data_IF_792832123937
#
_entry.id   IF_792832123937
#
_cell.length_a   1.000
_cell.length_b   1.000
_cell.length_c   1.000
_cell.angle_alpha   90.00
_cell.angle_beta   90.00
_cell.angle_gamma   90.00
#
_symmetry.space_group_name_H-M   'P 1'
#
loop_
_entity.id
_entity.type
_entity.pdbx_description
1 polymer ?
#
# COMPACT_ATOMS: atom_id res chain seq x y z
N UNK A 1 -26.92 0.59 -0.77
CA UNK A 1 -25.24 0.78 0.20
C UNK A 1 -25.27 2.18 -0.12
N UNK A 2 -25.07 2.88 0.93
CA UNK A 2 -24.62 4.65 0.85
C UNK A 2 -23.41 5.03 1.65
N UNK A 3 -22.79 5.23 0.00
CA UNK A 3 -21.19 5.22 -0.10
C UNK A 3 -21.24 6.96 0.37
N UNK A 4 -19.98 6.95 0.69
CA UNK A 4 -19.23 8.62 1.09
C UNK A 4 -17.79 8.55 0.74
N UNK A 5 -17.35 9.37 -0.25
CA UNK A 5 -16.12 9.67 -0.63
C UNK A 5 -15.27 10.42 -0.17
N UNK A 6 -14.04 10.28 0.61
CA UNK A 6 -13.11 11.59 1.20
C UNK A 6 -12.08 11.94 0.35
N UNK A 7 -12.03 12.75 -0.32
CA UNK A 7 -11.02 13.27 -1.12
C UNK A 7 -11.11 12.07 -2.51
N UNK A 8 -10.29 12.62 -3.37
CA UNK A 8 -10.03 11.57 -4.64
C UNK A 8 -10.01 9.89 -4.21
N UNK A 9 -9.50 9.14 -3.18
CA UNK A 9 -9.06 8.33 -3.13
C UNK A 9 -9.58 7.16 -2.36
N UNK A 10 -10.29 7.45 -1.31
CA UNK A 10 -11.09 6.82 -0.66
C UNK A 10 -12.85 6.49 -0.80
N UNK A 11 -13.28 5.29 -0.60
CA UNK A 11 -14.27 5.49 -0.69
C UNK A 11 -14.91 4.55 0.36
N UNK A 12 -15.86 5.60 1.42
CA UNK A 12 -16.65 4.45 2.67
C UNK A 12 -18.00 3.77 2.20
N UNK A 13 -17.23 3.09 2.53
CA UNK A 13 -19.42 2.38 2.62
C UNK A 13 -19.91 1.93 3.72
N UNK A 14 -21.27 2.00 4.04
CA UNK A 14 -21.88 1.22 5.34
C UNK A 14 -23.16 -0.01 4.72
N UNK A 15 -23.22 -0.72 5.67
CA UNK A 15 -24.01 -1.86 5.36
C UNK A 15 -24.32 -2.21 6.29
N UNK A 16 -25.54 -1.87 7.29
CA UNK A 16 -25.67 -2.38 8.27
C UNK A 16 -24.29 -2.17 9.90
N UNK A 17 -24.63 -3.41 10.72
CA UNK A 17 -23.03 -2.81 11.19
C UNK A 17 -21.85 -2.90 10.78
N UNK A 18 -22.07 -3.10 9.64
CA UNK A 18 -20.46 -3.49 8.98
C UNK A 18 -20.25 -1.68 8.40
N UNK A 19 -18.74 -1.26 8.62
CA UNK A 19 -18.09 0.21 7.83
C UNK A 19 -17.23 -0.57 6.96
N UNK A 20 -16.74 -0.13 6.13
CA UNK A 20 -16.11 -0.60 4.72
C UNK A 20 -14.97 1.32 4.64
N UNK A 21 -14.04 0.81 4.27
CA UNK A 21 -13.15 1.77 3.41
C UNK A 21 -12.67 1.48 2.65
N UNK A 22 -12.52 1.94 1.37
CA UNK A 22 -11.52 1.37 0.23
C UNK A 22 -10.82 2.14 0.16
N UNK A 23 -9.58 2.32 -0.04
CA UNK A 23 -8.55 3.42 -0.41
C UNK A 23 -7.64 3.01 -1.18
N UNK A 24 -7.78 3.62 -2.48
CA UNK A 24 -7.36 3.50 -3.68
C UNK A 24 -5.64 3.87 -3.60
N UNK A 25 -4.55 2.84 -4.00
CA UNK A 25 -2.86 2.92 -4.33
C UNK A 25 -2.75 3.54 -5.29
N UNK A 26 -3.83 4.40 -6.12
CA UNK A 26 -3.21 5.11 -7.63
C UNK A 26 -2.93 6.64 -7.15
N UNK A 27 -1.98 6.96 -7.68
CA UNK A 27 -1.13 7.98 -8.10
C UNK A 27 -1.51 8.60 -8.62
N UNK A 28 -1.41 10.12 -9.31
CA UNK A 28 -1.57 11.05 -10.25
C UNK A 28 -0.91 10.11 -11.55
N UNK A 29 -1.68 10.34 -12.42
CA UNK A 29 -1.13 10.10 -13.73
C UNK A 29 0.08 9.93 -14.43
N UNK A 30 0.61 11.74 -13.92
CA UNK A 30 1.91 11.43 -14.66
C UNK A 30 2.78 10.71 -13.27
N UNK A 31 2.89 10.61 -12.72
CA UNK A 31 3.88 10.06 -11.92
C UNK A 31 4.00 8.21 -12.14
N UNK A 32 2.46 8.10 -12.44
CA UNK A 32 2.05 6.93 -12.75
C UNK A 32 3.36 6.38 -14.02
N UNK A 33 2.75 7.66 -15.40
CA UNK A 33 3.71 7.21 -16.14
C UNK A 33 5.93 7.38 -16.24
N UNK A 34 5.63 8.34 -15.47
CA UNK A 34 7.35 8.24 -15.10
C UNK A 34 7.47 6.91 -14.51
N UNK A 35 7.13 6.47 -13.56
CA UNK A 35 7.25 5.09 -12.74
C UNK A 35 7.02 3.88 -13.95
N UNK A 36 6.46 3.78 -14.72
CA UNK A 36 5.95 2.92 -16.13
C UNK A 36 7.17 3.37 -16.96
N UNK A 37 7.26 4.33 -17.52
CA UNK A 37 8.52 4.50 -18.51
C UNK A 37 9.94 4.66 -17.65
N UNK A 38 10.25 4.33 -16.44
CA UNK A 38 11.46 4.16 -15.67
C UNK A 38 11.52 2.79 -15.94
N UNK A 39 10.53 1.93 -15.17
CA UNK A 39 10.62 0.41 -15.14
C UNK A 39 10.72 0.05 -16.73
N UNK A 40 10.47 0.91 -17.84
CA UNK A 40 10.67 -0.22 -19.16
C UNK A 40 12.03 0.14 -19.16
N UNK A 41 12.81 1.15 -18.99
CA UNK A 41 14.30 1.64 -19.14
C UNK A 41 15.04 0.94 -17.94
N UNK A 42 14.71 0.73 -17.62
CA UNK A 42 15.17 -0.66 -16.28
C UNK A 42 14.57 -1.56 -17.27
N UNK A 43 14.01 -2.42 -17.97
CA UNK A 43 13.43 -3.77 -18.41
C UNK A 43 14.42 -3.44 -19.88
N UNK A 44 14.57 -2.55 -20.41
CA UNK A 44 15.25 -2.64 -21.63
C UNK A 44 16.96 -2.83 -21.22
N UNK A 45 17.64 -2.36 -19.98
CA UNK A 45 18.85 -2.54 -19.44
C UNK A 45 19.08 -4.07 -19.34
N UNK A 46 17.95 -4.60 -18.79
CA UNK A 46 17.78 -6.60 -18.55
C UNK A 46 17.65 -7.31 -19.64
N UNK A 47 17.26 -6.28 -20.88
CA UNK A 47 17.36 -7.11 -22.00
C UNK A 47 18.76 -7.07 -22.14
N UNK A 48 19.59 -5.75 -22.52
CA UNK A 48 20.97 -5.59 -22.88
C UNK A 48 21.42 -6.82 -22.28
N UNK A 49 21.52 -6.71 -20.52
CA UNK A 49 21.96 -7.78 -19.80
C UNK A 49 22.17 -9.25 -20.77
N UNK A 50 20.46 -9.77 -20.77
CA UNK A 50 20.28 -11.09 -21.08
C UNK A 50 21.08 -11.13 -22.76
N UNK A 51 21.14 -10.29 -23.45
CA UNK A 51 21.71 -10.33 -24.71
C UNK A 51 23.41 -11.24 -24.63
N UNK A 52 23.90 -10.23 -23.68
CA UNK A 52 25.34 -10.16 -22.86
C UNK A 52 25.65 -11.66 -22.58
N UNK A 53 24.35 -12.42 -21.74
CA UNK A 53 24.59 -13.84 -21.50
C UNK A 53 24.66 -14.72 -22.63
N UNK A 54 23.61 -14.32 -23.86
CA UNK A 54 23.95 -15.17 -24.75
C UNK A 54 24.89 -14.82 -25.76
N UNK A 55 25.53 -13.90 -25.92
CA UNK A 55 26.59 -13.45 -26.95
C UNK A 55 27.71 -13.87 -26.22
N UNK A 56 28.21 -13.66 -24.94
CA UNK A 56 29.34 -13.69 -24.27
C UNK A 56 29.58 -15.22 -24.04
N UNK A 57 30.64 -16.02 -24.22
CA UNK A 57 31.08 -17.32 -23.71
C UNK A 57 31.73 -17.25 -22.33
N UNK A 58 32.26 -18.10 -21.73
CA UNK A 58 33.25 -18.35 -20.90
C UNK A 58 33.17 -17.30 -19.28
N UNK A 59 33.83 -16.43 -18.82
CA UNK A 59 33.91 -16.06 -17.48
C UNK A 59 32.78 -14.74 -17.82
N UNK A 60 32.89 -14.14 -18.94
CA UNK A 60 32.25 -12.86 -19.12
C UNK A 60 30.71 -13.49 -18.67
N UNK A 61 30.30 -14.68 -19.53
CA UNK A 61 28.84 -14.98 -19.05
C UNK A 61 29.09 -15.02 -17.54
N UNK A 62 29.33 -15.35 -17.00
CA UNK A 62 29.57 -15.72 -15.43
C UNK A 62 29.11 -14.55 -14.74
N UNK A 63 29.27 -13.29 -15.20
CA UNK A 63 29.52 -11.78 -14.83
C UNK A 63 28.22 -11.34 -15.15
N UNK A 64 27.81 -11.25 -16.25
CA UNK A 64 25.98 -11.26 -16.97
C UNK A 64 25.28 -11.93 -15.95
N UNK A 65 25.55 -13.40 -15.61
CA UNK A 65 24.26 -14.14 -15.17
C UNK A 65 24.43 -13.30 -13.21
N UNK A 66 25.45 -12.83 -12.96
CA UNK A 66 25.43 -12.73 -11.60
C UNK A 66 24.60 -11.34 -11.47
N UNK A 67 25.10 -10.17 -12.77
CA UNK A 67 24.26 -8.85 -12.83
C UNK A 67 22.56 -8.73 -12.73
N UNK A 68 22.37 -10.08 -13.72
CA UNK A 68 21.14 -10.64 -13.96
C UNK A 68 20.74 -10.94 -12.50
N UNK A 69 20.73 -12.19 -12.31
CA UNK A 69 20.05 -12.19 -10.80
C UNK A 69 19.93 -11.21 -9.79
N UNK A 70 20.81 -9.79 -9.71
CA UNK A 70 20.92 -8.87 -8.88
C UNK A 70 19.75 -7.58 -9.53
N UNK A 71 19.99 -7.58 -11.09
CA UNK A 71 18.84 -6.71 -11.95
C UNK A 71 17.46 -7.55 -11.53
N UNK A 72 17.12 -8.58 -11.78
CA UNK A 72 15.95 -9.19 -11.55
C UNK A 72 15.44 -9.30 -10.36
N UNK A 73 16.05 -9.31 -9.42
CA UNK A 73 15.27 -8.75 -7.60
C UNK A 73 15.29 -7.72 -7.70
N UNK A 74 15.92 -6.64 -8.63
CA UNK A 74 15.06 -5.08 -8.27
C UNK A 74 13.98 -4.91 -8.99
N UNK A 75 13.95 -5.50 -10.51
CA UNK A 75 13.12 -5.56 -10.93
C UNK A 75 11.90 -6.05 -11.01
N UNK A 76 11.99 -6.92 -9.93
CA UNK A 76 10.45 -7.60 -9.67
C UNK A 76 10.14 -6.74 -8.19
N UNK A 77 11.15 -6.09 -7.69
CA UNK A 77 10.38 -5.11 -6.67
C UNK A 77 9.81 -3.59 -7.12
N UNK A 78 10.18 -3.21 -8.57
CA UNK A 78 9.90 -2.62 -9.07
C UNK A 78 8.63 -2.49 -9.47
N UNK A 79 8.64 -3.66 -10.10
CA UNK A 79 7.14 -4.34 -10.96
C UNK A 79 6.14 -4.70 -10.06
N UNK A 80 6.61 -5.22 -8.75
CA UNK A 80 5.54 -4.86 -7.73
C UNK A 80 4.65 -3.55 -7.70
N UNK A 81 5.98 -2.55 -7.51
CA UNK A 81 5.30 -1.11 -7.28
C UNK A 81 4.33 -0.90 -8.21
N UNK A 82 4.72 -0.75 -9.30
CA UNK A 82 3.69 -0.34 -10.35
C UNK A 82 2.73 -1.28 -10.24
N UNK A 83 2.42 -2.71 -10.27
CA UNK A 83 1.18 -3.14 -10.41
C UNK A 83 0.34 -2.92 -9.03
N UNK A 84 0.88 -2.76 -7.75
CA UNK A 84 0.52 -2.04 -6.83
C UNK A 84 -0.58 -0.80 -7.06
N UNK A 85 0.49 0.34 -8.21
CA UNK A 85 -0.32 1.54 -8.44
C UNK A 85 -0.92 1.61 -9.55
N UNK A 86 -0.84 0.30 -10.11
CA UNK A 86 -2.14 0.24 -11.32
C UNK A 86 -3.48 -0.15 -10.95
N UNK A 87 -3.31 -1.31 -9.45
CA UNK A 87 -4.87 -1.78 -9.34
C UNK A 87 -4.97 -2.38 -8.16
N UNK A 88 -3.73 -1.56 -7.29
CA UNK A 88 -3.75 -2.09 -6.23
C UNK A 88 -4.98 -0.76 -4.73
N UNK A 89 -5.47 -1.42 -3.79
CA UNK A 89 -6.57 -1.41 -3.20
C UNK A 89 -6.64 -1.84 -1.75
N UNK A 90 -6.22 -0.84 -0.95
CA UNK A 90 -6.91 -1.15 0.50
C UNK A 90 -7.74 -1.13 1.38
N UNK A 91 -8.20 -2.38 1.40
CA UNK A 91 -9.63 -2.71 1.96
C UNK A 91 -9.81 -2.29 3.39
N UNK A 92 -10.30 -1.64 4.47
CA UNK A 92 -10.02 -1.47 5.78
C UNK A 92 -11.89 -1.53 5.66
N UNK A 93 -11.81 -2.75 6.95
CA UNK A 93 -13.35 -3.39 6.91
C UNK A 93 -13.36 -3.21 8.77
N UNK A 94 -14.09 -2.81 9.27
CA UNK A 94 -14.96 -2.60 10.87
C UNK A 94 -16.13 -3.21 10.97
N UNK A 95 -15.95 -4.74 11.71
CA UNK A 95 -17.20 -5.17 12.43
C UNK A 95 -17.75 -5.44 13.60
N UNK A 96 -18.54 -6.33 14.11
CA UNK A 96 -18.63 -6.58 15.38
C UNK A 96 -17.50 -7.59 15.88
N UNK A 97 -16.84 -8.36 14.68
CA UNK A 97 -15.99 -9.61 14.59
C UNK A 97 -14.43 -9.06 14.85
N UNK A 98 -14.84 -7.85 14.82
CA UNK A 98 -13.66 -6.88 14.55
C UNK A 98 -12.66 -5.89 13.17
N UNK A 99 -11.74 -5.90 13.40
CA UNK A 99 -10.80 -4.75 12.30
C UNK A 99 -10.52 -5.90 11.50
N UNK A 100 -10.48 -5.90 10.12
CA UNK A 100 -10.22 -6.45 8.64
C UNK A 100 -9.11 -5.46 8.01
N UNK A 101 -7.81 -5.47 7.76
CA UNK A 101 -7.30 -4.93 6.85
C UNK A 101 -6.58 -6.00 5.72
N UNK A 102 -6.97 -5.47 4.55
CA UNK A 102 -6.83 -6.38 2.93
C UNK A 102 -5.78 -5.10 2.64
N UNK A 103 -4.65 -5.69 1.31
CA UNK A 103 -4.65 -5.40 0.21
C UNK A 103 -4.60 -6.14 -0.95
N UNK A 104 -5.87 -5.59 -1.57
CA UNK A 104 -6.55 -6.32 -2.69
C UNK A 104 -5.65 -5.71 -3.98
N UNK A 105 -5.55 -6.60 -4.60
CA UNK A 105 -5.21 -6.18 -6.67
C UNK A 105 -6.33 -6.71 -6.99
N UNK A 106 -6.64 -5.50 -7.70
CA UNK A 106 -8.02 -5.44 -9.12
C UNK A 106 -9.33 -6.59 -8.35
N UNK A 107 -9.04 -7.59 -8.73
CA UNK A 107 -10.25 -8.34 -8.48
C UNK A 107 -9.81 -9.82 -7.13
N UNK A 108 -8.62 -9.63 -7.02
CA UNK A 108 -7.98 -10.72 -5.88
C UNK A 108 -7.79 -10.10 -4.71
N UNK A 109 -8.25 -11.01 -3.58
CA UNK A 109 -8.25 -10.31 -2.60
C UNK A 109 -6.92 -10.74 -1.44
N UNK A 110 -6.20 -9.67 -0.73
CA UNK A 110 -4.95 -9.88 -0.44
C UNK A 110 -5.32 -11.13 1.35
N UNK A 111 -4.49 -10.91 1.85
CA UNK A 111 -4.35 -11.44 3.11
C UNK A 111 -4.75 -10.79 4.11
N UNK A 112 -5.59 -11.05 4.49
CA UNK A 112 -5.86 -10.48 6.02
C UNK A 112 -5.54 -10.11 7.29
N UNK A 113 -5.23 -9.31 7.53
CA UNK A 113 -4.94 -8.81 9.07
C UNK A 113 -6.30 -8.52 9.91
N UNK A 114 -6.00 -9.27 10.56
CA UNK A 114 -7.13 -8.71 11.45
C UNK A 114 -7.17 -9.24 13.32
N UNK A 115 -7.96 -8.72 13.80
CA UNK A 115 -7.68 -8.15 14.95
C UNK A 115 -9.34 -7.70 16.21
N UNK A 116 -9.45 -8.65 16.92
CA UNK A 116 -11.06 -8.71 17.80
C UNK A 116 -11.50 -7.09 17.52
N UNK A 117 -11.93 -6.92 18.15
CA UNK A 117 -12.92 -5.82 18.25
C UNK A 117 -12.64 -4.99 20.02
N UNK A 118 -12.38 -5.99 20.79
CA UNK A 118 -12.03 -5.83 22.60
C UNK A 118 -10.72 -5.32 22.25
N UNK A 119 -9.77 -6.02 21.45
CA UNK A 119 -8.13 -5.69 21.21
C UNK A 119 -7.95 -3.86 21.05
N UNK A 120 -8.97 -3.53 20.12
CA UNK A 120 -8.64 -2.32 19.61
C UNK A 120 -8.95 -1.06 19.89
N UNK A 121 -7.32 -0.16 20.09
CA UNK A 121 -7.67 0.85 20.76
C UNK A 121 -8.03 2.32 19.46
N UNK A 122 -8.68 3.30 19.86
CA UNK A 122 -9.17 4.37 18.93
C UNK A 122 -7.50 4.24 17.91
N UNK A 123 -8.09 4.94 17.00
CA UNK A 123 -7.47 5.44 15.75
C UNK A 123 -6.59 6.61 15.72
N UNK A 124 -5.36 6.73 15.21
CA UNK A 124 -4.30 7.98 15.92
C UNK A 124 -3.85 8.11 13.96
N UNK A 125 -3.52 9.19 13.36
CA UNK A 125 -3.15 9.59 12.64
C UNK A 125 -1.94 10.53 12.80
N UNK A 126 -0.67 10.08 13.13
CA UNK A 126 0.49 11.09 13.81
C UNK A 126 0.90 11.84 12.69
N UNK A 127 0.99 12.94 12.94
CA UNK A 127 1.70 13.95 12.11
C UNK A 127 3.13 13.48 11.16
N UNK A 128 3.16 13.85 10.10
CA UNK A 128 4.85 13.36 9.37
C UNK A 128 5.47 14.23 10.27
N UNK A 129 6.50 13.28 10.27
CA UNK A 129 7.95 13.55 10.89
C UNK A 129 9.04 14.05 9.63
N UNK A 130 8.74 14.85 9.26
CA UNK A 130 9.31 15.62 8.30
C UNK A 130 11.56 15.57 8.77
N UNK A 131 11.75 15.28 9.74
CA UNK A 131 13.09 14.63 10.04
C UNK A 131 13.68 13.28 9.78
N UNK A 132 12.22 12.54 9.97
CA UNK A 132 12.88 10.90 9.44
C UNK A 132 13.04 10.80 8.27
N UNK A 133 14.35 10.21 7.96
CA UNK A 133 14.50 9.72 6.86
C UNK A 133 14.24 8.62 6.17
N UNK A 134 13.61 7.58 6.93
CA UNK A 134 12.82 6.63 7.07
C UNK A 134 11.58 7.16 6.10
N UNK A 135 11.07 7.61 6.92
CA UNK A 135 9.81 8.16 6.53
C UNK A 135 9.55 9.53 4.88
N UNK A 136 10.54 9.97 4.76
CA UNK A 136 10.90 10.27 3.27
C UNK A 136 11.11 9.12 2.81
N UNK A 137 11.64 8.26 2.78
CA UNK A 137 12.21 7.28 1.89
C UNK A 137 10.70 6.52 1.44
N UNK A 138 9.78 6.25 2.63
CA UNK A 138 8.34 5.55 2.48
C UNK A 138 7.28 6.32 1.88
N UNK A 139 7.31 7.60 1.56
CA UNK A 139 6.73 8.69 0.51
C UNK A 139 7.14 8.35 -0.93
N UNK A 140 8.11 7.55 -1.38
CA UNK A 140 8.81 7.93 -2.74
C UNK A 140 7.51 6.71 -3.28
N UNK A 141 7.30 7.23 -4.31
CA UNK A 141 6.39 6.53 -5.38
C UNK A 141 6.70 5.12 -5.76
N UNK A 142 8.26 4.95 -5.71
CA UNK A 142 8.71 3.35 -6.05
C UNK A 142 8.23 3.14 -4.82
N UNK A 143 7.93 3.16 -3.29
CA UNK A 143 7.74 2.55 -1.70
C UNK A 143 5.94 2.37 -1.93
N UNK A 144 5.55 0.93 -1.74
CA UNK A 144 4.03 0.67 -1.11
C UNK A 144 4.49 0.84 -0.05
N UNK A 145 4.21 2.25 0.79
CA UNK A 145 4.25 1.94 2.48
C UNK A 145 3.73 3.16 2.62
N UNK A 146 4.48 4.40 4.01
CA UNK A 146 3.82 5.18 3.91
C UNK A 146 2.47 5.55 5.35
N UNK A 147 2.25 3.97 5.30
CA UNK A 147 0.73 4.00 6.42
C UNK A 147 0.70 5.05 6.88
N UNK A 148 -0.60 5.56 7.64
CA UNK A 148 -0.80 7.24 7.93
C UNK A 148 -1.51 7.25 9.42
N UNK A 149 -2.51 5.80 9.07
CA UNK A 149 -2.92 5.62 10.23
C UNK A 149 -3.06 4.78 11.40
N UNK A 150 -2.82 4.14 12.26
CA UNK A 150 -2.65 3.49 13.79
C UNK A 150 -3.37 3.49 14.31
N UNK A 151 -3.72 2.07 14.40
CA UNK A 151 -4.68 1.44 15.50
C UNK A 151 -3.98 0.12 16.25
N UNK A 152 -4.33 0.74 17.66
CA UNK A 152 -2.97 -0.29 18.44
C UNK A 152 -3.91 -1.09 18.95
N UNK A 153 -3.42 -2.51 18.98
CA UNK A 153 -3.94 -3.60 20.02
C UNK A 153 -3.39 -3.99 21.69
N UNK A 154 -3.68 -4.76 21.82
CA UNK A 154 -3.01 -5.41 23.12
C UNK A 154 -1.73 -6.14 22.62
N UNK A 155 -1.49 -6.49 21.41
CA UNK A 155 0.12 -6.66 21.12
C UNK A 155 0.38 -6.59 20.12
N UNK A 156 0.06 -5.79 19.05
CA UNK A 156 0.69 -4.73 17.69
C UNK A 156 -0.05 -3.59 17.63
N UNK A 157 1.00 -3.30 16.59
CA UNK A 157 0.38 -1.93 15.91
C UNK A 157 -0.11 -2.37 14.40
N UNK A 158 -1.49 -2.23 14.45
CA UNK A 158 -2.12 -2.32 12.89
C UNK A 158 -2.07 -0.77 12.54
N UNK A 159 -1.90 -0.81 10.95
CA UNK A 159 -1.56 0.50 10.10
C UNK A 159 -2.03 -0.06 8.75
N UNK A 160 -2.86 1.18 8.18
CA UNK A 160 -3.59 1.46 6.70
C UNK A 160 -3.04 2.90 6.99
N UNK A 161 -4.14 3.09 5.27
CA UNK A 161 -3.89 4.72 5.06
C UNK A 161 -2.45 5.10 3.95
N UNK A 162 -2.11 3.93 3.14
CA UNK A 162 -0.73 3.90 2.26
C UNK A 162 -1.26 5.36 1.96
N UNK A 163 0.12 6.53 2.24
CA UNK A 163 -0.23 7.58 1.43
C UNK A 163 -1.15 8.94 1.55
N UNK A 164 -1.92 8.60 2.52
CA UNK A 164 -2.89 9.58 2.49
C UNK A 164 -2.67 10.44 2.82
N UNK A 165 -3.26 11.70 2.04
CA UNK A 165 -3.07 13.40 2.88
C UNK A 165 -3.06 13.70 4.64
N UNK A 166 -2.69 13.82 5.09
CA UNK A 166 -2.81 14.58 6.28
C UNK A 166 -4.28 14.85 6.84
N UNK A 167 -5.26 15.42 5.60
CA UNK A 167 -6.52 16.75 5.66
C UNK A 167 -7.07 14.80 5.80
N UNK A 168 -6.96 13.83 4.59
CA UNK A 168 -7.96 13.05 4.32
C UNK A 168 -7.55 11.91 5.61
N UNK A 169 -6.38 11.74 5.92
CA UNK A 169 -6.24 10.65 6.85
C UNK A 169 -6.52 10.92 8.31
N UNK A 170 -6.78 12.34 8.55
CA UNK A 170 -7.82 12.53 9.93
C UNK A 170 -9.29 12.68 9.43
N UNK A 171 -9.91 13.00 8.61
CA UNK A 171 -10.77 12.42 8.25
C UNK A 171 -11.37 11.02 8.69
N UNK A 172 -11.11 10.24 7.82
CA UNK A 172 -10.76 8.69 7.95
C UNK A 172 -10.69 8.40 9.38
N UNK A 173 -10.01 9.15 10.06
CA UNK A 173 -9.85 8.23 11.77
C UNK A 173 -10.94 8.70 12.30
N UNK A 174 -11.73 10.12 12.20
CA UNK A 174 -12.91 10.83 12.72
C UNK A 174 -14.10 9.70 12.80
N UNK A 175 -14.01 9.21 11.09
CA UNK A 175 -15.54 8.25 10.93
C UNK A 175 -14.92 6.99 11.68
N UNK A 176 -13.59 6.20 11.25
CA UNK A 176 -13.10 4.81 12.06
C UNK A 176 -13.92 4.94 13.34
N UNK A 177 -13.29 5.97 14.26
CA UNK A 177 -13.40 6.23 15.79
C UNK A 177 -14.95 6.19 16.26
N UNK A 178 -15.55 6.67 15.53
CA UNK A 178 -17.38 7.13 15.63
C UNK A 178 -17.78 5.68 15.70
N UNK A 179 -17.39 4.59 14.16
CA UNK A 179 -17.86 3.82 14.25
C UNK A 179 -17.58 2.72 15.22
N UNK A 180 -16.45 2.68 15.35
CA UNK A 180 -15.63 1.98 17.00
C UNK A 180 -16.27 2.38 17.97
N UNK A 181 -16.91 3.26 18.39
CA UNK A 181 -17.50 4.00 19.38
C UNK A 181 -18.69 3.42 19.07
N UNK A 182 -19.46 3.22 18.58
CA UNK A 182 -21.06 2.80 17.71
C UNK A 182 -21.13 1.34 18.03
N UNK A 183 -19.97 0.53 17.40
CA UNK A 183 -20.02 -1.44 17.92
C UNK A 183 -19.52 -1.53 19.23
N UNK A 184 -19.10 -0.40 19.77
CA UNK A 184 -19.00 -0.98 21.44
C UNK A 184 -19.87 -0.71 22.81
N UNK A 185 -21.20 0.09 21.97
CA UNK A 185 -22.36 0.55 22.60
C UNK A 185 -23.47 0.00 22.32
N UNK A 186 -23.45 -0.78 21.37
CA UNK A 186 -24.31 -2.08 21.12
C UNK A 186 -24.32 -3.46 21.42
#
# INVERSE_FOLDING_TARGET
>A
MKSHRIGERIVVSRSGDRWMATISGAIPDWQRQSLELWLGAWGALGAMLAYGVWSFPGGERQFYLICMGFWAFFAMRGWKAVRWRRSGHEVVQLSQDGLSIRLDHGKQAGKATEAPLEELKPAQAPAPNPKSFLESMDQQFWVVGGDRIHVGTESKTLVFGKQLEAKDASQLVTLFNKHLAQLRKG
#
